data_IF_673822118482
#
_entry.id   IF_673822118482
#
_cell.length_a   1.000
_cell.length_b   1.000
_cell.length_c   1.000
_cell.angle_alpha   90.00
_cell.angle_beta   90.00
_cell.angle_gamma   90.00
#
_symmetry.space_group_name_H-M   'P 1'
#
loop_
_entity.id
_entity.type
_entity.pdbx_description
1 polymer ?
#
# COMPACT_ATOMS: atom_id res chain seq x y z
N UNK A 1 0.78 35.70 79.89
CA UNK A 1 0.91 34.26 79.66
C UNK A 1 2.07 33.70 78.27
N UNK A 2 3.02 33.42 78.69
CA UNK A 2 3.51 32.20 78.61
C UNK A 2 3.06 31.74 77.00
N UNK A 3 4.37 31.61 75.57
CA UNK A 3 5.14 30.85 75.66
C UNK A 3 4.74 29.43 74.60
N UNK A 4 5.58 30.22 73.38
CA UNK A 4 6.21 29.35 72.42
C UNK A 4 5.83 28.67 71.51
N UNK A 5 6.73 29.00 70.23
CA UNK A 5 7.99 28.87 69.83
C UNK A 5 8.12 28.65 68.45
N UNK A 6 9.26 29.60 67.81
CA UNK A 6 10.42 29.34 67.09
C UNK A 6 9.73 28.41 65.52
N UNK A 7 10.79 29.20 64.25
CA UNK A 7 11.97 29.76 63.80
C UNK A 7 11.67 30.43 62.84
N UNK A 8 12.30 31.31 62.24
CA UNK A 8 13.59 31.48 61.77
C UNK A 8 13.34 30.61 60.45
N UNK A 9 14.02 31.16 59.12
CA UNK A 9 14.75 32.41 58.46
C UNK A 9 15.21 31.55 56.81
N UNK A 10 15.49 32.98 56.28
CA UNK A 10 15.91 32.95 54.96
C UNK A 10 15.13 32.47 53.52
N UNK A 11 14.58 33.32 52.87
CA UNK A 11 15.07 34.72 52.05
C UNK A 11 15.93 33.61 50.93
N UNK A 12 15.67 33.69 49.23
CA UNK A 12 16.31 34.70 48.08
C UNK A 12 15.44 34.19 47.23
N UNK A 13 15.25 34.92 46.44
CA UNK A 13 14.66 35.27 45.13
C UNK A 13 15.85 34.17 44.03
N UNK A 14 15.35 33.69 43.18
CA UNK A 14 16.20 33.07 41.74
C UNK A 14 15.17 33.02 40.87
N UNK A 15 14.69 34.06 39.75
CA UNK A 15 14.64 34.09 38.99
C UNK A 15 15.47 33.48 37.93
N UNK A 16 14.87 31.95 37.27
CA UNK A 16 15.50 30.79 36.26
C UNK A 16 14.21 31.15 35.39
N UNK A 17 14.34 32.07 34.19
CA UNK A 17 13.64 32.27 32.84
C UNK A 17 13.88 30.33 32.77
N UNK A 18 12.54 30.15 32.76
CA UNK A 18 12.36 28.93 31.72
C UNK A 18 11.79 28.69 30.41
N UNK A 19 12.79 28.87 30.04
CA UNK A 19 12.83 28.66 28.11
C UNK A 19 11.74 27.76 27.83
N UNK A 20 11.08 28.18 26.62
CA UNK A 20 9.47 27.28 26.24
C UNK A 20 9.91 25.84 26.08
N UNK A 21 9.40 25.40 27.00
CA UNK A 21 9.32 23.79 26.38
C UNK A 21 8.39 23.64 25.25
N UNK A 22 8.59 24.24 24.12
CA UNK A 22 7.65 23.61 22.90
C UNK A 22 8.19 22.24 22.90
N UNK A 23 7.89 21.22 23.71
CA UNK A 23 7.69 19.79 22.83
C UNK A 23 6.98 19.85 21.75
N UNK A 24 7.56 20.36 20.74
CA UNK A 24 7.05 20.00 19.29
C UNK A 24 6.20 18.42 19.36
N UNK A 25 4.70 18.52 19.80
CA UNK A 25 3.97 17.25 19.78
C UNK A 25 4.36 16.86 18.04
N UNK A 26 5.36 16.25 18.07
CA UNK A 26 5.50 15.93 16.21
C UNK A 26 4.15 15.23 16.60
N UNK A 27 3.24 15.57 15.83
CA UNK A 27 1.68 14.15 15.36
C UNK A 27 2.97 13.63 14.49
N UNK A 28 2.80 12.12 15.31
CA UNK A 28 3.53 11.12 14.62
C UNK A 28 2.18 10.87 13.06
N UNK A 29 2.98 11.35 11.70
CA UNK A 29 2.18 10.84 10.49
C UNK A 29 1.95 9.42 11.06
N UNK A 30 0.69 9.53 11.22
CA UNK A 30 0.54 7.42 10.93
C UNK A 30 1.06 6.89 9.60
N UNK A 31 2.40 6.20 9.84
CA UNK A 31 2.76 5.49 8.63
C UNK A 31 1.62 4.44 8.07
N UNK A 32 1.61 4.66 6.54
CA UNK A 32 0.41 3.69 6.13
C UNK A 32 1.26 2.84 5.80
N UNK A 33 0.74 1.53 5.55
CA UNK A 33 1.66 0.52 5.46
C UNK A 33 1.23 -0.02 3.66
N UNK A 34 1.96 0.18 2.98
CA UNK A 34 2.45 -0.87 1.84
C UNK A 34 2.49 -1.87 1.58
N UNK A 35 0.92 -2.85 1.69
CA UNK A 35 1.43 -4.30 1.38
C UNK A 35 1.40 -5.15 -0.05
N UNK A 36 2.48 -5.75 -0.34
CA UNK A 36 2.22 -6.56 -1.49
C UNK A 36 1.92 -6.29 -2.66
N UNK A 37 2.85 -4.82 -3.13
CA UNK A 37 2.65 -4.73 -4.42
C UNK A 37 4.08 -5.61 -5.52
N UNK A 38 3.12 -6.37 -6.39
CA UNK A 38 3.60 -7.17 -7.31
C UNK A 38 3.16 -6.69 -8.43
N UNK A 39 4.28 -7.05 -9.27
CA UNK A 39 4.31 -6.33 -10.89
C UNK A 39 4.70 -7.96 -11.82
N UNK A 40 3.96 -7.87 -13.22
CA UNK A 40 3.68 -8.77 -13.59
C UNK A 40 3.89 -8.56 -14.97
N UNK A 41 5.37 -8.31 -15.62
CA UNK A 41 5.32 -8.10 -16.93
C UNK A 41 4.52 -9.32 -17.98
N UNK A 42 4.20 -8.75 -18.65
CA UNK A 42 3.58 -10.02 -20.05
C UNK A 42 4.08 -9.01 -21.88
N UNK A 43 5.35 -9.42 -22.07
CA UNK A 43 5.73 -8.94 -23.59
C UNK A 43 5.43 -9.84 -24.45
N UNK A 44 5.01 -9.60 -25.51
CA UNK A 44 4.28 -10.23 -26.84
C UNK A 44 5.59 -11.50 -27.28
N UNK A 45 6.79 -10.99 -27.09
CA UNK A 45 8.23 -11.45 -27.22
C UNK A 45 9.21 -11.62 -25.71
N UNK A 46 9.85 -12.48 -25.99
CA UNK A 46 11.48 -12.42 -24.89
C UNK A 46 11.21 -11.07 -24.80
N UNK A 47 11.48 -10.29 -24.08
CA UNK A 47 12.21 -8.69 -23.55
C UNK A 47 12.78 -8.58 -22.76
N UNK A 48 14.06 -7.99 -22.96
CA UNK A 48 14.66 -7.26 -21.88
C UNK A 48 14.19 -6.04 -21.25
N UNK A 49 13.62 -5.81 -19.67
CA UNK A 49 12.90 -4.83 -19.32
C UNK A 49 13.68 -4.09 -18.03
N UNK A 50 13.63 -2.91 -17.86
CA UNK A 50 14.18 -2.02 -16.91
C UNK A 50 12.61 -1.82 -16.46
N UNK A 51 12.45 -1.65 -14.99
CA UNK A 51 11.74 -1.74 -13.98
C UNK A 51 12.13 -0.66 -12.86
N UNK A 52 11.93 0.69 -12.77
CA UNK A 52 12.12 1.33 -12.07
C UNK A 52 11.36 1.98 -11.02
N UNK A 53 11.02 2.41 -9.96
CA UNK A 53 9.74 2.83 -8.73
C UNK A 53 10.51 4.09 -8.18
N UNK A 54 10.24 4.89 -8.53
CA UNK A 54 10.43 6.57 -7.55
C UNK A 54 8.86 6.60 -6.47
N UNK A 55 9.42 6.00 -5.55
CA UNK A 55 8.74 5.57 -4.20
C UNK A 55 8.47 6.92 -3.48
N UNK A 56 7.54 7.67 -3.05
CA UNK A 56 7.13 8.94 -1.94
C UNK A 56 7.31 8.17 -0.52
N UNK A 57 8.01 7.34 -0.11
CA UNK A 57 8.25 6.74 1.13
C UNK A 57 9.43 5.53 1.59
N UNK A 58 9.00 4.91 2.04
CA UNK A 58 10.54 3.90 2.63
C UNK A 58 10.33 2.75 2.18
N UNK A 59 10.65 1.93 1.29
CA UNK A 59 11.02 0.65 1.00
C UNK A 59 11.33 -0.27 2.19
N UNK A 60 10.75 -1.09 2.45
CA UNK A 60 11.05 -2.09 3.96
C UNK A 60 11.42 -3.25 3.24
N UNK A 61 10.57 -3.88 2.00
CA UNK A 61 11.14 -5.07 1.44
C UNK A 61 11.23 -5.28 0.09
N UNK A 62 11.95 -5.63 -0.80
CA UNK A 62 12.01 -6.05 -2.19
C UNK A 62 12.40 -7.53 -2.55
N UNK A 63 11.75 -8.08 -3.81
CA UNK A 63 11.78 -9.46 -4.40
C UNK A 63 11.86 -9.36 -5.80
N UNK A 64 13.38 -9.89 -6.36
CA UNK A 64 14.05 -9.74 -6.13
C UNK A 64 15.14 -8.51 -5.79
N UNK A 65 16.21 -8.49 -4.98
CA UNK A 65 16.73 -7.48 -4.51
C UNK A 65 17.12 -6.14 -5.23
N UNK A 66 16.19 -5.48 -5.02
CA UNK A 66 15.94 -3.86 -6.05
C UNK A 66 17.73 -2.63 -5.65
N UNK A 67 18.20 -2.95 -6.60
CA UNK A 67 19.45 -1.78 -6.30
C UNK A 67 19.44 -0.52 -6.57
N UNK A 68 19.29 -0.36 -7.37
CA UNK A 68 18.49 1.10 -9.00
C UNK A 68 17.83 0.92 -9.81
N UNK A 69 16.75 -0.32 -9.39
CA UNK A 69 15.54 -0.87 -10.02
C UNK A 69 15.95 -2.14 -10.57
N UNK A 70 15.08 -3.23 -10.97
CA UNK A 70 15.12 -4.55 -11.63
C UNK A 70 15.35 -4.41 -12.86
N UNK A 71 16.70 -5.26 -13.61
CA UNK A 71 16.44 -5.58 -14.92
C UNK A 71 16.33 -7.06 -15.24
N UNK A 72 15.14 -7.44 -15.94
CA UNK A 72 15.22 -8.78 -16.29
C UNK A 72 14.79 -9.12 -17.71
N UNK A 73 15.01 -10.47 -18.16
CA UNK A 73 14.42 -10.86 -19.23
C UNK A 73 12.67 -11.41 -19.05
N UNK A 74 11.83 -10.87 -19.43
CA UNK A 74 10.63 -11.21 -19.42
C UNK A 74 10.25 -12.14 -20.50
N UNK A 75 9.11 -13.07 -20.19
CA UNK A 75 8.92 -13.99 -21.33
C UNK A 75 7.07 -13.76 -21.49
N UNK A 76 6.52 -14.24 -22.63
CA UNK A 76 5.02 -14.06 -22.92
C UNK A 76 4.16 -14.17 -21.38
N UNK A 77 4.82 -15.56 -21.09
CA UNK A 77 4.11 -16.37 -19.84
C UNK A 77 4.47 -15.67 -18.26
N UNK A 78 4.48 -14.75 -18.63
CA UNK A 78 5.13 -13.63 -16.97
C UNK A 78 6.66 -14.22 -16.86
N UNK A 79 7.38 -15.63 -16.48
CA UNK A 79 8.53 -16.07 -16.46
C UNK A 79 9.45 -14.41 -16.79
N UNK A 80 10.46 -14.03 -15.50
CA UNK A 80 11.02 -13.18 -15.20
C UNK A 80 12.52 -14.05 -14.89
N UNK A 81 13.38 -13.67 -15.79
CA UNK A 81 14.53 -14.08 -15.30
C UNK A 81 16.14 -12.97 -15.11
N UNK A 82 16.57 -12.74 -14.55
CA UNK A 82 17.50 -11.52 -13.88
C UNK A 82 18.95 -12.07 -14.57
N UNK A 83 19.77 -11.22 -14.39
CA UNK A 83 21.50 -11.44 -15.00
C UNK A 83 22.63 -12.12 -14.68
N UNK A 84 21.54 -13.14 -13.39
CA UNK A 84 22.28 -14.30 -12.47
C UNK A 84 21.36 -15.33 -13.06
N UNK A 85 20.20 -15.41 -14.12
CA UNK A 85 19.74 -16.67 -14.88
C UNK A 85 18.61 -17.03 -13.69
N UNK A 86 18.30 -16.98 -12.41
CA UNK A 86 17.48 -16.60 -11.76
C UNK A 86 15.97 -16.32 -12.21
N UNK A 87 14.97 -16.98 -11.91
CA UNK A 87 13.87 -16.95 -12.45
C UNK A 87 12.95 -16.65 -11.24
N UNK A 88 11.92 -15.49 -11.89
CA UNK A 88 10.68 -15.27 -10.82
C UNK A 88 9.45 -15.28 -11.61
N UNK A 89 8.40 -15.06 -10.72
CA UNK A 89 6.94 -15.11 -11.28
C UNK A 89 6.91 -13.63 -11.42
N UNK A 90 6.79 -12.50 -10.82
CA UNK A 90 6.83 -11.64 -10.80
C UNK A 90 8.47 -10.20 -9.61
N UNK A 91 8.33 -9.21 -9.63
CA UNK A 91 8.60 -8.08 -9.34
C UNK A 91 8.10 -8.39 -7.51
N UNK A 92 8.23 -8.15 -6.77
CA UNK A 92 7.88 -7.57 -5.57
C UNK A 92 8.39 -6.39 -4.58
N UNK A 93 7.54 -5.75 -4.31
CA UNK A 93 8.05 -4.59 -3.34
C UNK A 93 7.21 -4.07 -1.65
N UNK A 94 7.23 -3.80 -0.68
CA UNK A 94 6.79 -3.11 0.51
C UNK A 94 7.50 -2.17 0.82
N UNK A 95 6.36 -0.94 1.38
CA UNK A 95 7.03 0.17 1.93
C UNK A 95 5.90 0.57 3.24
N UNK A 96 6.70 1.88 3.97
CA UNK A 96 5.92 2.65 4.04
C UNK A 96 5.70 4.50 3.72
N UNK A 97 4.19 4.87 3.56
CA UNK A 97 4.50 5.93 2.98
C UNK A 97 3.17 6.71 3.92
N UNK A 98 2.90 8.21 4.05
CA UNK A 98 2.04 9.15 4.49
C UNK A 98 0.87 9.32 3.49
N UNK A 99 0.40 8.31 2.57
CA UNK A 99 -1.00 8.75 1.76
C UNK A 99 -1.82 8.25 2.64
N UNK A 100 -2.65 9.55 2.27
CA UNK A 100 -4.36 9.49 2.32
C UNK A 100 -5.28 8.75 1.32
N UNK A 101 -5.41 7.46 1.85
CA UNK A 101 -6.56 6.66 1.09
C UNK A 101 -8.04 7.18 1.04
N UNK A 102 -8.75 7.23 -0.24
CA UNK A 102 -9.81 8.08 0.05
C UNK A 102 -11.31 6.92 0.02
N UNK A 103 -11.66 6.69 0.72
CA UNK A 103 -12.86 5.64 1.58
C UNK A 103 -14.10 6.27 1.37
N UNK A 104 -14.30 7.63 0.51
CA UNK A 104 -15.41 8.08 0.66
C UNK A 104 -16.54 7.01 -0.40
N UNK A 105 -15.62 6.73 -1.41
CA UNK A 105 -16.37 5.86 -2.09
C UNK A 105 -15.80 4.25 -2.20
N UNK A 106 -16.53 3.14 -2.61
CA UNK A 106 -16.26 1.67 -2.16
C UNK A 106 -17.34 1.07 -1.95
N UNK A 107 -17.20 0.32 -1.38
CA UNK A 107 -17.71 -1.04 -1.26
C UNK A 107 -18.20 -1.76 0.33
N UNK A 108 -18.77 -1.74 1.54
CA UNK A 108 -19.11 -2.09 2.03
C UNK A 108 -19.50 -3.76 2.33
N UNK A 109 -18.96 -4.48 2.33
CA UNK A 109 -19.30 -6.28 2.18
C UNK A 109 -18.69 -6.85 3.68
N UNK A 110 -19.64 -7.99 4.12
CA UNK A 110 -19.52 -8.86 4.57
C UNK A 110 -18.13 -9.38 4.74
N UNK A 111 -17.71 -10.03 5.58
CA UNK A 111 -16.43 -10.98 5.73
C UNK A 111 -16.56 -12.14 5.30
N UNK A 112 -17.80 -12.88 5.06
CA UNK A 112 -18.29 -13.80 4.68
C UNK A 112 -18.90 -13.97 3.25
N UNK A 113 -18.60 -12.80 2.34
CA UNK A 113 -18.75 -12.61 1.17
C UNK A 113 -17.57 -11.92 0.84
N UNK A 114 -16.49 -11.89 1.04
CA UNK A 114 -15.13 -10.81 0.73
C UNK A 114 -14.55 -11.87 -0.38
N UNK A 115 -14.65 -13.09 -0.37
CA UNK A 115 -13.99 -13.77 -1.42
C UNK A 115 -14.53 -13.59 -3.09
N UNK A 116 -16.42 -13.98 -3.15
CA UNK A 116 -16.93 -13.63 -3.84
C UNK A 116 -16.81 -12.12 -4.38
N UNK A 117 -16.86 -11.14 -3.73
CA UNK A 117 -16.54 -10.02 -3.90
C UNK A 117 -15.36 -9.71 -4.71
N UNK A 118 -14.06 -10.18 -4.40
CA UNK A 118 -13.03 -9.86 -4.80
C UNK A 118 -12.76 -10.26 -6.03
N UNK A 119 -13.34 -11.67 -6.28
CA UNK A 119 -13.43 -12.41 -7.61
C UNK A 119 -13.58 -11.64 -8.29
N UNK A 120 -15.58 -10.61 -8.31
CA UNK A 120 -15.54 -10.16 -9.17
C UNK A 120 -14.74 -8.82 -9.44
N UNK A 121 -14.66 -8.33 -8.35
CA UNK A 121 -14.23 -6.88 -8.23
C UNK A 121 -12.86 -7.06 -9.07
N UNK A 122 -11.98 -7.93 -8.75
CA UNK A 122 -10.58 -7.78 -9.82
C UNK A 122 -10.57 -8.23 -10.91
N UNK A 123 -11.47 -9.06 -11.61
CA UNK A 123 -11.97 -9.05 -12.83
C UNK A 123 -12.31 -7.79 -13.42
N UNK A 124 -13.09 -7.40 -12.72
CA UNK A 124 -14.01 -6.08 -13.72
C UNK A 124 -12.49 -4.86 -13.83
N UNK A 125 -11.55 -4.91 -12.32
CA UNK A 125 -10.15 -4.18 -12.91
C UNK A 125 -9.42 -4.81 -13.31
N UNK A 126 -9.57 -5.97 -14.65
CA UNK A 126 -8.56 -6.39 -15.45
C UNK A 126 -7.67 -7.24 -15.18
N UNK A 127 -8.29 -7.66 -13.62
CA UNK A 127 -7.24 -8.87 -13.57
C UNK A 127 -7.23 -10.39 -13.96
N UNK A 128 -6.44 -10.88 -14.43
CA UNK A 128 -6.64 -12.60 -14.87
C UNK A 128 -6.87 -13.20 -14.05
N UNK A 129 -7.50 -14.90 -13.75
CA UNK A 129 -7.12 -15.83 -12.96
C UNK A 129 -6.37 -16.03 -12.14
N UNK A 130 -5.04 -16.20 -12.87
CA UNK A 130 -3.71 -16.17 -11.99
C UNK A 130 -3.73 -15.11 -10.66
N UNK A 131 -3.82 -13.61 -11.21
CA UNK A 131 -3.40 -12.59 -10.67
C UNK A 131 -4.19 -12.28 -9.33
N UNK A 132 -5.13 -12.32 -9.37
CA UNK A 132 -6.86 -12.09 -8.69
C UNK A 132 -6.86 -13.49 -7.58
N UNK A 133 -6.26 -14.93 -8.14
CA UNK A 133 -6.23 -15.77 -7.34
C UNK A 133 -4.87 -15.45 -6.17
N UNK A 134 -3.80 -15.13 -6.02
CA UNK A 134 -2.30 -14.46 -5.83
C UNK A 134 -2.49 -13.34 -4.80
N UNK A 135 -3.89 -12.06 -5.13
CA UNK A 135 -4.53 -11.23 -4.39
C UNK A 135 -5.05 -11.69 -3.54
N UNK A 136 -5.82 -12.67 -3.69
CA UNK A 136 -7.23 -12.73 -2.77
C UNK A 136 -6.58 -13.86 -1.50
N UNK A 137 -5.44 -15.12 -2.24
CA UNK A 137 -4.92 -15.51 -0.86
C UNK A 137 -4.19 -15.20 0.28
N UNK A 138 -3.48 -13.65 -0.12
CA UNK A 138 -2.85 -13.02 0.69
C UNK A 138 -3.68 -11.76 1.52
N UNK A 139 -5.21 -11.11 1.11
CA UNK A 139 -5.41 -10.24 1.60
C UNK A 139 -7.02 -11.22 2.17
N UNK A 140 -7.20 -12.03 1.70
CA UNK A 140 -8.82 -12.78 2.63
C UNK A 140 -8.85 -13.17 3.49
N UNK A 141 -7.34 -13.67 4.26
CA UNK A 141 -7.36 -14.04 5.35
C UNK A 141 -7.83 -12.88 6.30
N UNK A 142 -7.27 -11.87 6.13
CA UNK A 142 -6.94 -10.49 6.88
C UNK A 142 -8.41 -10.31 7.09
N UNK A 143 -9.37 -10.46 6.26
CA UNK A 143 -10.96 -9.99 6.13
C UNK A 143 -11.68 -10.52 6.19
N UNK A 144 -11.82 -12.34 6.29
CA UNK A 144 -13.41 -13.02 5.55
C UNK A 144 -13.78 -12.84 7.36
N UNK A 145 -12.99 -13.14 8.50
CA UNK A 145 -13.45 -12.93 9.65
C UNK A 145 -14.27 -11.96 10.62
N UNK A 146 -13.67 -10.92 9.92
CA UNK A 146 -14.80 -9.39 10.29
C UNK A 146 -16.40 -9.55 9.66
N UNK A 147 -16.89 -8.81 10.69
CA UNK A 147 -18.18 -8.43 10.52
C UNK A 147 -18.43 -7.68 9.37
N UNK A 148 -17.93 -6.90 8.35
CA UNK A 148 -17.80 -6.46 7.39
C UNK A 148 -15.95 -5.52 7.32
N UNK A 149 -16.17 -5.18 6.18
CA UNK A 149 -15.32 -4.83 5.43
C UNK A 149 -15.58 -3.38 4.89
N UNK A 150 -14.78 -2.09 4.61
CA UNK A 150 -15.07 -1.19 4.17
C UNK A 150 -13.94 -1.63 2.89
N UNK A 151 -14.14 -1.12 1.38
CA UNK A 151 -13.23 -1.55 0.25
C UNK A 151 -13.42 -0.18 -0.60
N UNK A 152 -11.78 0.28 -0.88
CA UNK A 152 -11.90 1.13 -2.13
C UNK A 152 -10.57 0.52 -2.65
N UNK A 153 -10.82 0.70 -4.42
CA UNK A 153 -9.47 0.90 -4.72
C UNK A 153 -9.03 1.98 -5.03
N UNK A 154 -7.81 2.46 -5.08
CA UNK A 154 -7.35 3.86 -5.28
C UNK A 154 -6.57 3.48 -6.62
N UNK A 155 -6.59 4.70 -7.42
CA UNK A 155 -5.56 5.34 -7.99
C UNK A 155 -4.93 6.07 -8.35
N UNK A 156 -5.24 8.02 -8.53
CA UNK A 156 -4.21 8.43 -8.17
C UNK A 156 -3.26 9.32 -7.16
N UNK A 157 -4.01 8.95 -5.90
CA UNK A 157 -3.77 8.74 -4.54
C UNK A 157 -2.29 7.78 -4.60
N UNK A 158 -2.19 6.74 -4.83
CA UNK A 158 -1.57 5.44 -4.72
C UNK A 158 -0.23 6.13 -5.90
N UNK A 159 -0.32 6.25 -7.47
CA UNK A 159 0.11 6.17 -8.50
C UNK A 159 0.99 7.62 -8.08
N UNK A 160 0.52 8.55 -7.65
CA UNK A 160 1.41 9.79 -7.40
C UNK A 160 2.60 9.49 -6.46
N UNK A 161 2.37 8.30 -5.43
CA UNK A 161 3.39 8.61 -4.60
C UNK A 161 4.34 7.35 -4.91
N UNK A 162 3.99 6.07 -5.65
CA UNK A 162 4.46 4.87 -5.94
C UNK A 162 4.66 5.34 -7.56
N UNK A 163 4.92 6.00 -8.18
CA UNK A 163 5.56 6.10 -9.80
C UNK A 163 6.42 5.30 -10.77
N UNK A 164 5.93 4.40 -11.22
CA UNK A 164 6.67 2.97 -12.01
C UNK A 164 7.03 3.74 -12.99
N UNK A 165 8.05 3.42 -13.65
CA UNK A 165 8.69 3.79 -14.82
C UNK A 165 9.60 2.58 -15.60
N UNK A 166 8.71 2.11 -16.51
CA UNK A 166 8.87 0.66 -17.62
C UNK A 166 9.64 0.83 -18.76
N UNK A 167 10.81 0.05 -19.04
CA UNK A 167 11.38 0.48 -20.32
C UNK A 167 11.69 -0.97 -20.96
N UNK A 168 11.57 -1.30 -22.29
CA UNK A 168 10.38 -0.35 -23.14
C UNK A 168 8.96 -0.19 -22.29
N UNK A 169 8.44 0.80 -22.55
CA UNK A 169 7.08 1.28 -22.19
C UNK A 169 5.91 0.04 -22.42
N UNK A 170 5.09 -0.50 -21.60
CA UNK A 170 3.92 -1.48 -21.60
C UNK A 170 2.88 -0.66 -22.38
N UNK A 171 2.27 -0.96 -23.61
CA UNK A 171 0.69 -0.65 -24.10
C UNK A 171 -0.25 -0.67 -23.45
N UNK A 172 0.03 -1.73 -22.54
CA UNK A 172 -1.52 -1.70 -21.21
C UNK A 172 -0.21 -1.41 -19.72
N UNK A 173 -0.91 -0.49 -18.99
CA UNK A 173 -0.68 -0.49 -17.57
C UNK A 173 -1.84 -1.05 -16.94
N UNK A 174 -1.82 -1.82 -15.67
CA UNK A 174 -3.28 -2.18 -14.58
C UNK A 174 -2.36 -2.03 -13.29
N UNK A 175 -3.18 -0.82 -12.94
CA UNK A 175 -2.40 -0.90 -11.45
C UNK A 175 -3.43 -0.92 -10.53
N UNK A 176 -3.78 -1.92 -9.34
CA UNK A 176 -4.64 -2.11 -8.87
C UNK A 176 -4.36 -2.15 -7.03
N UNK A 177 -4.48 -0.87 -6.64
CA UNK A 177 -4.70 -1.03 -4.87
C UNK A 177 -5.47 -1.46 -4.15
N UNK A 178 -5.55 -1.65 -3.34
CA UNK A 178 -7.05 -1.90 -2.10
C UNK A 178 -6.33 -1.21 -1.12
N UNK A 179 -7.12 -0.23 -0.42
CA UNK A 179 -7.65 0.22 0.45
C UNK A 179 -8.63 -0.28 1.22
N UNK A 180 -8.41 -1.21 2.40
CA UNK A 180 -9.13 -1.35 3.38
C UNK A 180 -9.40 -1.27 4.84
N UNK A 181 -10.53 -1.37 5.35
CA UNK A 181 -10.71 -1.49 6.99
C UNK A 181 -11.91 -1.80 7.29
N UNK A 182 -11.76 -2.81 8.59
CA UNK A 182 -12.76 -3.56 9.11
C UNK A 182 -13.80 -2.46 9.49
N UNK A 183 -14.84 -2.99 9.95
CA UNK A 183 -16.50 -2.67 10.30
C UNK A 183 -17.01 -3.55 11.25
N UNK A 184 -17.85 -3.06 12.37
CA UNK A 184 -18.32 -3.76 13.09
C UNK A 184 -19.97 -3.83 12.63
N UNK A 185 -20.80 -2.54 11.83
CA UNK A 185 -21.24 -2.67 11.26
C UNK A 185 -21.86 -2.26 9.41
N UNK A 186 -22.88 -2.43 9.23
CA UNK A 186 -22.54 -2.18 7.58
C UNK A 186 -22.70 -0.89 7.20
N UNK A 187 -22.21 -0.23 6.53
CA UNK A 187 -22.65 1.07 6.40
C UNK A 187 -22.83 1.00 4.75
N UNK A 188 -23.77 2.38 4.12
CA UNK A 188 -24.29 2.95 2.92
C UNK A 188 -22.98 3.38 2.92
N UNK A 189 -22.26 3.12 1.45
CA UNK A 189 -21.38 4.09 0.95
C UNK A 189 -21.69 3.96 -0.66
N UNK A 190 -21.16 5.26 -1.58
CA UNK A 190 -21.27 5.27 -3.03
C UNK A 190 -20.32 4.07 -3.63
N UNK A 191 -20.85 3.32 -4.43
CA UNK A 191 -19.64 2.87 -5.25
C UNK A 191 -19.08 3.31 -6.26
N UNK A 192 -17.82 2.58 -6.39
CA UNK A 192 -17.10 2.77 -7.07
C UNK A 192 -17.57 2.11 -8.30
N UNK A 193 -17.22 2.79 -9.61
CA UNK A 193 -17.41 2.17 -11.16
C UNK A 193 -15.72 1.50 -11.35
N UNK A 194 -15.91 -0.09 -11.56
CA UNK A 194 -14.95 -0.39 -11.45
C UNK A 194 -14.58 -0.91 -13.16
N UNK A 195 -13.48 -0.35 -13.80
CA UNK A 195 -13.18 -0.86 -15.48
C UNK A 195 -12.13 -0.82 -15.23
N UNK A 196 -11.44 -1.55 -16.06
CA UNK A 196 -10.09 -1.76 -17.08
C UNK A 196 -10.28 -1.75 -18.01
N UNK A 197 -9.05 -1.12 -19.17
CA UNK A 197 -8.59 -1.20 -20.80
C UNK A 197 -8.43 -2.47 -20.54
N UNK A 198 -8.73 -3.15 -22.43
CA UNK A 198 -8.36 -4.36 -22.96
C UNK A 198 -6.61 -4.61 -22.65
N UNK A 199 -6.53 -5.35 -22.67
CA UNK A 199 -5.10 -6.05 -22.39
C UNK A 199 -4.26 -6.43 -23.75
N UNK A 200 -4.00 -5.12 -24.55
CA UNK A 200 -3.45 -5.18 -25.50
C UNK A 200 -1.82 -4.90 -25.73
N UNK A 201 -1.34 -5.91 -26.54
CA UNK A 201 0.48 -5.66 -26.69
C UNK A 201 1.24 -6.07 -25.39
N UNK A 202 2.31 -5.74 -25.24
CA UNK A 202 2.72 -5.67 -24.04
C UNK A 202 2.15 -5.41 -22.89
N UNK A 203 1.68 -6.05 -21.63
CA UNK A 203 0.86 -5.77 -20.54
C UNK A 203 1.91 -5.81 -19.21
N UNK A 204 1.77 -4.42 -18.35
CA UNK A 204 2.29 -4.71 -17.15
C UNK A 204 0.74 -4.69 -16.31
N UNK A 205 1.31 -5.69 -15.41
CA UNK A 205 0.40 -5.66 -14.41
C UNK A 205 0.93 -5.39 -12.83
N UNK A 206 0.61 -4.27 -11.96
CA UNK A 206 0.90 -4.54 -10.71
C UNK A 206 -0.61 -4.24 -9.30
N UNK A 207 -0.41 -5.48 -8.63
CA UNK A 207 -1.25 -5.22 -7.75
C UNK A 207 -0.81 -5.00 -6.44
N UNK A 208 -1.08 -4.56 -5.04
CA UNK A 208 -0.66 -4.42 -4.12
C UNK A 208 -2.40 -3.75 -2.93
N UNK A 209 -2.11 -3.24 -1.83
CA UNK A 209 -3.11 -2.83 -1.23
C UNK A 209 -2.13 -2.47 0.40
N UNK A 210 -3.47 -2.04 0.93
CA UNK A 210 -2.79 -1.61 2.45
C UNK A 210 -4.30 -1.55 3.49
N UNK A 211 -3.99 -1.96 4.70
CA UNK A 211 -4.96 -1.57 6.02
C UNK A 211 -4.71 -0.66 6.53
N UNK A 212 -6.04 0.25 6.77
CA UNK A 212 -6.51 1.08 6.84
C UNK A 212 -6.42 1.47 8.67
N UNK A 213 -6.19 1.81 9.25
CA UNK A 213 -6.43 1.41 11.00
C UNK A 213 -7.53 2.37 11.29
#
# INVERSE_FOLDING_TARGET
MKKHFAKQIFAAALAISFVCGLSACREREEEQLTLKPVIYLYPEEKTDISVTLAYDGTLTCTYPNYKTGWHVSAKPDGTLTDEDGQTYNYLYWEGTDSAEYDLSHGFCVAGSDTAAFLENALRDLGLTRKEANEFIVYWLPQMQENPYNLIAFQSDCYTQVAQLDISPAPDTLLRVFMAWKPLEEKVDIPAQTLTAPARDGFTAVEWGGSRIN
#
